data_IF_231555847321
#
_entry.id   IF_231555847321
#
_cell.length_a   1.000
_cell.length_b   1.000
_cell.length_c   1.000
_cell.angle_alpha   90.00
_cell.angle_beta   90.00
_cell.angle_gamma   90.00
#
_symmetry.space_group_name_H-M   'P 1'
#
loop_
_entity.id
_entity.type
_entity.pdbx_description
1 polymer ?
#
# COMPACT_ATOMS: atom_id res chain seq x y z
N UNK A 1 17.73 -0.12 -2.92
CA UNK A 1 17.24 -1.28 -1.86
C UNK A 1 16.25 -0.87 -1.31
N UNK A 2 15.12 -1.64 -1.06
CA UNK A 2 13.47 -1.43 -0.57
C UNK A 2 12.31 -2.22 -1.52
N UNK A 3 12.47 -3.13 -1.97
CA UNK A 3 11.52 -4.17 -2.77
C UNK A 3 11.03 -5.60 -2.44
N UNK A 4 10.83 -5.45 -1.55
CA UNK A 4 10.14 -6.80 -0.45
C UNK A 4 8.85 -6.30 0.00
N UNK A 5 8.32 -7.06 -1.21
CA UNK A 5 6.23 -7.15 -0.92
C UNK A 5 6.19 -8.49 0.11
N UNK A 6 5.99 -8.37 1.42
CA UNK A 6 5.71 -9.18 2.12
C UNK A 6 4.27 -10.39 2.39
N UNK A 7 3.64 -10.00 1.24
CA UNK A 7 2.44 -10.78 1.06
C UNK A 7 2.19 -11.47 -0.66
N UNK A 8 1.89 -12.10 -0.43
CA UNK A 8 1.60 -13.47 -1.88
C UNK A 8 0.56 -12.89 -2.17
N UNK A 9 -0.03 -11.76 -2.19
CA UNK A 9 -1.37 -11.06 -3.31
C UNK A 9 -0.74 -10.70 -4.23
N UNK A 10 -1.49 -11.52 -5.25
CA UNK A 10 -0.42 -10.45 -6.50
C UNK A 10 -1.08 -9.64 -6.83
N UNK A 11 -2.35 -9.34 -6.63
CA UNK A 11 -3.33 -7.77 -6.94
C UNK A 11 -2.54 -6.57 -6.41
N UNK A 12 -1.50 -6.78 -4.78
CA UNK A 12 -0.86 -6.25 -4.48
C UNK A 12 0.47 -5.89 -4.83
N UNK A 13 0.97 -4.34 -5.78
CA UNK A 13 2.51 -3.93 -6.05
C UNK A 13 2.54 -3.09 -5.22
N UNK A 14 4.23 -2.70 -4.51
CA UNK A 14 4.59 -1.85 -4.55
C UNK A 14 5.08 -1.17 -5.67
N UNK A 15 4.68 0.41 -6.00
CA UNK A 15 5.40 1.48 -7.57
C UNK A 15 6.61 1.68 -6.34
N UNK A 16 7.29 2.08 -7.47
CA UNK A 16 8.73 2.78 -7.20
C UNK A 16 9.63 3.10 -8.54
N UNK A 17 9.70 4.48 -8.49
CA UNK A 17 10.79 5.02 -9.50
C UNK A 17 12.57 5.04 -8.95
N UNK A 18 13.06 4.66 -10.06
CA UNK A 18 14.32 4.54 -9.42
C UNK A 18 14.93 6.37 -9.36
N UNK A 19 15.76 5.95 -8.27
CA UNK A 19 15.77 8.02 -7.63
C UNK A 19 15.05 8.58 -7.08
N UNK A 20 13.70 8.56 -6.74
CA UNK A 20 12.95 8.43 -6.18
C UNK A 20 13.06 8.30 -4.33
N UNK A 21 12.10 9.05 -3.86
CA UNK A 21 11.84 8.79 -2.94
C UNK A 21 10.58 8.12 -2.36
N UNK A 22 9.66 8.22 -3.49
CA UNK A 22 8.11 8.21 -3.27
C UNK A 22 7.94 6.76 -3.67
N UNK A 23 7.12 5.87 -2.62
CA UNK A 23 6.60 4.86 -2.96
C UNK A 23 5.30 4.48 -2.85
N UNK A 24 4.98 3.72 -3.73
CA UNK A 24 2.66 4.14 -3.83
C UNK A 24 2.53 2.78 -4.01
N UNK A 25 1.28 2.11 -3.03
CA UNK A 25 1.10 0.98 -3.02
C UNK A 25 0.00 0.95 -3.79
N UNK A 26 -0.36 0.10 -4.73
CA UNK A 26 -1.26 -0.28 -5.60
C UNK A 26 -1.89 -1.66 -5.54
N UNK A 27 -3.02 -1.79 -5.18
CA UNK A 27 -4.09 -2.47 -5.24
C UNK A 27 -5.31 -3.00 -6.30
N UNK A 28 -4.75 -4.03 -6.94
CA UNK A 28 -6.01 -4.31 -8.22
C UNK A 28 -6.48 -4.71 -8.23
N UNK A 29 -8.09 -5.55 -8.97
CA UNK A 29 -9.06 -6.42 -8.69
C UNK A 29 -9.48 -5.91 -7.65
N UNK A 30 -10.11 -4.84 -6.54
CA UNK A 30 -10.67 -4.21 -5.37
C UNK A 30 -11.81 -5.32 -5.01
N UNK A 31 -12.14 -5.70 -4.10
CA UNK A 31 -13.16 -6.29 -3.55
C UNK A 31 -13.52 -5.85 -1.96
N UNK A 32 -15.26 -5.60 -2.17
CA UNK A 32 -15.14 -5.33 -0.70
C UNK A 32 -14.87 -5.41 0.55
N UNK A 33 -13.82 -6.58 0.62
CA UNK A 33 -13.20 -6.89 2.05
C UNK A 33 -11.99 -6.17 1.73
N UNK A 34 -11.06 -5.54 0.53
CA UNK A 34 -10.12 -5.32 0.96
C UNK A 34 -10.55 -3.49 1.31
N UNK A 35 -11.34 -3.09 1.80
CA UNK A 35 -11.99 -2.14 2.46
C UNK A 35 -10.87 -1.71 4.11
N UNK A 36 -10.21 -0.95 4.18
CA UNK A 36 -9.47 -1.08 5.37
C UNK A 36 -8.76 0.59 5.24
N UNK A 37 -7.80 0.65 6.70
CA UNK A 37 -6.57 1.25 6.79
C UNK A 37 -5.68 0.77 6.70
N UNK A 38 -5.12 1.44 5.51
CA UNK A 38 -3.80 1.53 4.81
C UNK A 38 -2.63 2.41 5.52
N UNK A 39 -1.06 2.08 5.92
CA UNK A 39 -0.18 2.71 6.66
C UNK A 39 0.77 3.04 5.79
N UNK A 40 1.33 3.44 5.49
CA UNK A 40 2.94 4.06 4.84
C UNK A 40 3.83 4.34 6.00
N UNK A 41 4.69 3.26 6.69
CA UNK A 41 5.59 3.35 7.67
C UNK A 41 7.03 3.48 7.20
N UNK A 42 7.88 4.83 7.63
CA UNK A 42 8.97 4.99 7.24
C UNK A 42 10.11 4.44 8.52
N UNK A 43 10.85 3.61 8.72
CA UNK A 43 11.76 3.47 9.55
C UNK A 43 12.94 4.66 10.38
N UNK A 44 12.30 5.77 10.61
CA UNK A 44 13.04 6.64 11.05
C UNK A 44 12.76 6.72 12.67
N UNK A 45 13.50 7.46 13.46
CA UNK A 45 13.48 7.72 14.94
C UNK A 45 13.28 9.21 14.70
N UNK A 46 12.00 9.54 15.40
CA UNK A 46 10.79 8.90 15.73
C UNK A 46 10.19 8.34 14.28
N UNK A 47 9.40 7.05 14.43
CA UNK A 47 8.84 6.47 12.95
C UNK A 47 7.59 7.63 12.56
N UNK A 48 7.76 7.43 11.48
CA UNK A 48 6.88 8.39 10.50
C UNK A 48 5.24 7.73 10.15
N UNK A 49 4.47 7.57 10.21
CA UNK A 49 3.63 6.95 9.79
C UNK A 49 2.26 7.66 9.47
N UNK A 50 1.60 7.55 7.75
CA UNK A 50 0.97 8.24 7.34
C UNK A 50 -0.29 7.02 7.05
N UNK A 51 -1.55 7.54 7.05
CA UNK A 51 -2.71 6.52 6.96
C UNK A 51 -3.93 7.17 5.93
N UNK A 52 -4.33 6.11 5.06
CA UNK A 52 -5.25 6.23 4.31
C UNK A 52 -6.63 5.15 4.54
N UNK A 53 -7.89 5.32 4.71
CA UNK A 53 -8.81 5.12 4.66
C UNK A 53 -9.11 4.68 3.43
N UNK A 54 -9.42 2.92 2.73
CA UNK A 54 -9.81 2.82 1.60
C UNK A 54 -11.30 2.41 2.02
N UNK A 55 -12.58 2.91 1.00
CA UNK A 55 -13.49 1.82 0.86
C UNK A 55 -14.04 1.52 0.01
N UNK A 56 -14.38 0.42 -0.66
CA UNK A 56 -14.70 -0.59 -1.35
C UNK A 56 -16.37 -0.31 -1.26
N UNK A 57 -17.07 0.07 -2.33
CA UNK A 57 -18.25 -0.54 -2.49
C UNK A 57 -18.59 -1.39 -3.76
N UNK A 58 -19.06 -2.37 -3.52
CA UNK A 58 -19.64 -3.43 -3.86
C UNK A 58 -20.88 -3.37 -5.04
N UNK A 59 -20.83 -3.76 -6.24
CA UNK A 59 -21.84 -3.86 -7.04
C UNK A 59 -23.08 -4.19 -6.76
N UNK A 60 -24.56 -4.25 -6.81
CA UNK A 60 -25.47 -5.28 -6.63
C UNK A 60 -25.72 -5.89 -7.60
#
# INVERSE_FOLDING_TARGET
MGRYKYTSDERVAVLHEMGSSNYGLRVSHLQPEDSAIYECRVNTEPQQVAKVKLVVIGEN
#
